data_IF_915193632021
#
_entry.id   IF_915193632021
#
_cell.length_a   1.000
_cell.length_b   1.000
_cell.length_c   1.000
_cell.angle_alpha   90.00
_cell.angle_beta   90.00
_cell.angle_gamma   90.00
#
_symmetry.space_group_name_H-M   'P 1'
#
loop_
_entity.id
_entity.type
_entity.pdbx_description
1 polymer ?
#
# COMPACT_ATOMS: atom_id res chain seq x y z
N UNK A 1 -60.01 1.93 44.17
CA UNK A 1 -58.73 1.65 43.57
C UNK A 1 -59.03 0.79 42.44
N UNK A 2 -58.82 0.96 40.44
CA UNK A 2 -57.51 1.03 40.49
C UNK A 2 -57.20 1.91 39.29
N UNK A 3 -55.99 1.73 38.75
CA UNK A 3 -55.51 2.57 37.53
C UNK A 3 -54.07 3.16 37.83
N UNK A 4 -53.15 3.04 37.07
CA UNK A 4 -52.23 2.34 36.13
C UNK A 4 -50.98 2.19 35.89
N UNK A 5 -50.26 1.69 36.19
CA UNK A 5 -48.85 2.08 35.95
C UNK A 5 -48.28 1.94 34.19
N UNK A 6 -48.16 2.68 33.05
CA UNK A 6 -47.62 2.78 32.14
C UNK A 6 -46.36 2.49 32.42
N UNK A 7 -45.86 1.33 31.79
CA UNK A 7 -44.28 0.87 31.21
C UNK A 7 -44.01 1.61 29.93
N UNK A 8 -42.72 2.62 29.90
CA UNK A 8 -42.35 3.29 28.97
C UNK A 8 -41.16 2.45 28.40
N UNK A 9 -41.00 1.78 27.65
CA UNK A 9 -40.15 0.90 26.65
C UNK A 9 -39.37 1.84 25.91
N UNK A 10 -38.41 2.08 26.52
CA UNK A 10 -37.16 3.03 25.62
C UNK A 10 -36.37 1.86 24.32
N UNK A 11 -36.97 2.02 23.05
CA UNK A 11 -36.34 1.47 22.10
C UNK A 11 -35.25 1.97 21.73
N UNK A 12 -33.44 1.78 22.07
CA UNK A 12 -32.67 2.04 21.46
C UNK A 12 -32.46 1.30 20.52
N UNK A 13 -32.37 1.85 19.55
CA UNK A 13 -32.05 1.52 17.65
C UNK A 13 -30.67 1.77 17.98
N UNK A 14 -29.98 0.77 18.20
CA UNK A 14 -28.23 0.57 17.76
C UNK A 14 -27.80 0.36 16.30
N UNK A 15 -27.97 1.93 15.55
CA UNK A 15 -27.27 1.83 14.40
C UNK A 15 -25.47 2.30 14.68
N UNK A 16 -25.31 0.62 13.98
CA UNK A 16 -24.04 0.42 14.02
C UNK A 16 -23.87 1.26 12.88
N UNK A 17 -22.78 2.25 12.81
CA UNK A 17 -21.71 2.76 11.58
C UNK A 17 -21.31 1.46 11.43
N UNK A 18 -21.42 1.02 10.27
CA UNK A 18 -20.51 0.23 9.40
C UNK A 18 -19.83 1.05 9.13
N UNK A 19 -18.62 1.57 9.19
CA UNK A 19 -17.65 2.49 8.35
C UNK A 19 -17.84 2.04 6.98
N UNK A 20 -18.98 2.48 6.13
CA UNK A 20 -18.43 2.55 4.34
C UNK A 20 -17.57 3.09 4.21
N UNK A 21 -16.72 2.91 3.64
CA UNK A 21 -15.20 3.42 3.41
C UNK A 21 -15.68 4.86 2.46
N UNK A 22 -15.29 6.03 2.31
CA UNK A 22 -15.81 7.21 1.30
C UNK A 22 -15.63 6.63 -0.18
N UNK A 23 -16.81 6.75 -0.99
CA UNK A 23 -16.65 6.35 -2.16
C UNK A 23 -15.34 6.58 -3.04
N UNK A 24 -15.13 8.02 -2.74
CA UNK A 24 -13.80 8.25 -3.44
C UNK A 24 -12.41 7.38 -3.32
N UNK A 25 -12.51 6.80 -1.91
CA UNK A 25 -11.27 5.89 -1.88
C UNK A 25 -11.43 4.19 -2.53
N UNK A 26 -12.83 3.59 -2.48
CA UNK A 26 -13.15 2.40 -3.26
C UNK A 26 -12.46 2.91 -4.37
N UNK A 27 -13.29 3.73 -5.52
CA UNK A 27 -12.55 4.21 -6.46
C UNK A 27 -10.77 4.63 -6.54
N UNK A 28 -10.09 4.97 -5.67
CA UNK A 28 -8.88 4.57 -5.50
C UNK A 28 -8.46 3.74 -5.54
N UNK A 29 -8.63 2.69 -5.20
CA UNK A 29 -8.17 1.32 -5.01
C UNK A 29 -8.62 0.38 -6.13
N UNK A 30 -10.08 0.77 -6.37
CA UNK A 30 -9.81 0.02 -8.15
C UNK A 30 -9.39 0.77 -9.32
N UNK A 31 -8.61 1.76 -9.18
CA UNK A 31 -7.65 2.26 -9.56
C UNK A 31 -6.30 1.84 -9.44
N UNK A 32 -5.73 1.68 -8.47
CA UNK A 32 -4.67 1.04 -8.15
C UNK A 32 -4.51 -0.43 -8.13
N UNK A 33 -5.61 -1.23 -7.83
CA UNK A 33 -5.45 -2.29 -8.81
C UNK A 33 -5.65 -2.63 -10.00
N UNK A 34 -6.88 -2.29 -10.60
CA UNK A 34 -7.13 -2.36 -12.25
C UNK A 34 -5.18 -1.84 -12.97
N UNK A 35 -5.27 -0.25 -12.52
CA UNK A 35 -3.60 -0.41 -13.40
C UNK A 35 -2.59 -0.64 -12.71
N UNK A 36 -2.75 -1.67 -11.68
CA UNK A 36 -1.23 -2.10 -11.33
C UNK A 36 0.03 -1.11 -10.81
N UNK A 37 -0.72 -0.28 -9.99
CA UNK A 37 0.49 1.14 -9.75
C UNK A 37 1.34 0.76 -8.45
N UNK A 38 0.98 -0.62 -7.62
CA UNK A 38 1.32 -0.77 -6.89
C UNK A 38 2.80 -1.69 -7.21
N UNK A 39 2.93 -2.31 -8.38
CA UNK A 39 3.95 -3.30 -8.84
C UNK A 39 5.31 -2.61 -8.62
N UNK A 40 5.71 -1.28 -8.48
CA UNK A 40 7.12 -0.86 -7.81
C UNK A 40 7.61 -1.21 -7.06
N UNK A 41 6.95 -1.51 -5.83
CA UNK A 41 7.42 -1.84 -4.40
C UNK A 41 8.69 -3.02 -4.41
N UNK A 42 8.82 -4.02 -5.20
CA UNK A 42 9.98 -5.34 -5.03
C UNK A 42 11.10 -4.07 -5.42
N UNK A 43 11.09 -3.14 -6.39
CA UNK A 43 12.19 -2.78 -6.83
C UNK A 43 12.95 -1.46 -5.88
N UNK A 44 11.65 -0.62 -5.32
CA UNK A 44 12.12 0.16 -4.37
C UNK A 44 12.71 -0.64 -3.17
N UNK A 45 12.17 -1.53 -2.85
CA UNK A 45 12.77 -2.74 -1.29
C UNK A 45 14.25 -2.85 -2.02
N UNK A 46 14.14 -3.58 -3.22
CA UNK A 46 15.78 -3.49 -3.62
C UNK A 46 16.68 -2.73 -3.69
N UNK A 47 16.34 -1.35 -4.08
CA UNK A 47 16.90 -0.42 -4.33
C UNK A 47 17.32 0.41 -2.36
N UNK A 48 16.43 0.02 -1.83
CA UNK A 48 16.50 0.50 -0.60
C UNK A 48 17.32 -0.86 0.62
N UNK A 49 17.36 -1.79 -0.01
CA UNK A 49 18.62 -2.82 0.42
C UNK A 49 19.48 -2.86 0.36
N UNK A 50 20.04 -2.40 -0.99
CA UNK A 50 21.33 -1.84 -1.36
C UNK A 50 21.90 -0.97 -0.73
N UNK A 51 20.98 0.05 -0.03
CA UNK A 51 21.48 0.88 0.87
C UNK A 51 22.30 0.66 2.17
N UNK A 52 22.02 -0.40 2.99
CA UNK A 52 22.03 -1.13 3.78
C UNK A 52 23.43 -1.73 4.04
N UNK A 53 24.48 -2.02 5.14
CA UNK A 53 25.25 -2.45 5.34
C UNK A 53 25.63 -4.24 5.17
N UNK A 54 24.11 -4.40 5.49
CA UNK A 54 23.61 -5.88 5.29
C UNK A 54 23.74 -6.69 4.12
N UNK A 55 23.57 -5.54 3.36
CA UNK A 55 23.71 -5.95 1.93
C UNK A 55 25.04 -5.79 1.21
N UNK A 56 25.41 -5.24 1.82
CA UNK A 56 27.20 -5.25 1.65
C UNK A 56 28.02 -5.81 2.00
N UNK A 57 27.54 -6.62 2.99
CA UNK A 57 28.12 -8.45 3.43
C UNK A 57 27.36 -9.30 2.98
N UNK A 58 26.66 -9.45 2.62
CA UNK A 58 25.90 -10.63 1.29
C UNK A 58 26.89 -10.47 0.31
N UNK A 59 26.68 -9.68 0.02
CA UNK A 59 27.38 -8.77 -1.96
C UNK A 59 29.19 -9.49 -1.91
N UNK A 60 29.78 -8.90 -0.30
CA UNK A 60 31.51 -9.46 -0.36
C UNK A 60 31.48 -10.36 -0.41
N UNK A 61 30.29 -11.57 0.19
CA UNK A 61 30.45 -12.86 0.08
C UNK A 61 30.20 -13.34 -1.16
N UNK A 62 29.07 -13.11 -1.59
CA UNK A 62 28.39 -13.88 -2.99
C UNK A 62 28.51 -13.21 -3.86
N UNK A 63 28.87 -12.13 -4.20
CA UNK A 63 29.08 -11.34 -5.34
C UNK A 63 27.79 -10.38 -5.53
N UNK A 64 28.25 -9.20 -5.94
CA UNK A 64 26.83 -8.13 -6.40
C UNK A 64 25.51 -8.88 -7.13
N UNK A 65 25.88 -9.47 -8.22
CA UNK A 65 25.00 -10.40 -8.72
C UNK A 65 24.28 -11.19 -8.33
N UNK A 66 24.68 -12.26 -7.75
CA UNK A 66 24.27 -13.11 -6.84
C UNK A 66 23.55 -12.42 -5.82
N UNK A 67 24.21 -11.13 -4.98
CA UNK A 67 23.47 -10.78 -3.83
C UNK A 67 22.48 -10.31 -4.47
N UNK A 68 22.33 -9.63 -5.53
CA UNK A 68 20.80 -8.89 -5.99
C UNK A 68 20.06 -9.82 -6.62
N UNK A 69 19.91 -10.94 -7.17
CA UNK A 69 18.96 -12.00 -7.77
C UNK A 69 18.17 -12.28 -6.21
N UNK A 70 19.06 -12.52 -5.08
CA UNK A 70 18.92 -13.66 -4.12
C UNK A 70 18.18 -12.56 -3.26
N UNK A 71 18.44 -11.44 -3.27
CA UNK A 71 17.55 -10.71 -2.38
C UNK A 71 15.91 -10.26 -2.79
N UNK A 72 16.21 -10.25 -3.80
CA UNK A 72 15.23 -9.74 -5.18
C UNK A 72 14.03 -11.30 -5.02
N UNK A 73 14.35 -12.67 -5.00
CA UNK A 73 14.13 -13.63 -4.79
C UNK A 73 13.05 -13.54 -3.28
N UNK A 74 13.85 -13.27 -2.46
CA UNK A 74 13.33 -13.41 -1.00
C UNK A 74 12.37 -12.17 -0.97
N UNK A 75 12.54 -11.10 -1.96
CA UNK A 75 11.45 -9.95 -1.83
C UNK A 75 10.45 -10.52 -2.23
N UNK A 76 10.55 -10.73 -3.88
CA UNK A 76 9.31 -11.23 -4.20
C UNK A 76 9.02 -12.16 -3.32
N UNK A 77 8.94 -13.44 -2.57
CA UNK A 77 8.69 -14.43 -1.75
C UNK A 77 7.53 -13.51 -0.81
N UNK A 78 8.22 -12.22 -0.40
CA UNK A 78 7.38 -11.86 0.87
C UNK A 78 6.06 -10.37 0.70
N UNK A 79 6.04 -10.14 -0.71
CA UNK A 79 5.14 -9.89 -1.35
C UNK A 79 3.80 -10.16 -1.10
N UNK A 80 3.42 -10.98 -1.05
CA UNK A 80 1.96 -12.01 -0.42
C UNK A 80 1.51 -10.86 0.76
N UNK A 81 2.90 -10.86 1.67
CA UNK A 81 2.12 -10.04 2.95
C UNK A 81 2.35 -8.45 2.92
N UNK A 82 2.90 -8.54 2.12
CA UNK A 82 3.39 -6.30 2.29
C UNK A 82 2.73 -5.84 1.24
N UNK A 83 2.19 -6.44 0.26
CA UNK A 83 1.54 -5.68 -1.46
C UNK A 83 0.32 -4.75 -1.02
N UNK A 84 -0.96 -5.72 -0.09
CA UNK A 84 -1.68 -5.22 0.28
C UNK A 84 -1.47 -3.99 0.89
N UNK A 85 -1.50 -3.64 2.00
CA UNK A 85 -0.84 -2.33 2.67
C UNK A 85 -0.31 -1.44 2.33
N UNK A 86 0.78 -1.63 0.83
CA UNK A 86 1.30 -0.81 -0.01
C UNK A 86 0.29 -0.20 -0.84
N UNK A 87 -0.49 -0.96 -1.53
CA UNK A 87 -1.38 -0.79 -2.40
C UNK A 87 -2.60 0.05 -1.60
N UNK A 88 -2.97 -0.31 -0.36
CA UNK A 88 -3.60 0.44 0.38
C UNK A 88 -3.35 1.71 0.46
N UNK A 89 -1.67 2.11 1.18
CA UNK A 89 -1.52 3.43 1.29
C UNK A 89 -1.40 4.62 -0.05
N UNK A 90 -1.52 3.60 -1.21
CA UNK A 90 -1.29 4.26 -2.75
C UNK A 90 -2.65 4.90 -3.04
N UNK A 91 -4.04 3.55 -2.51
CA UNK A 91 -5.16 4.28 -2.54
C UNK A 91 -5.35 5.40 -1.45
N UNK A 92 -4.91 5.47 -0.70
CA UNK A 92 -4.83 6.62 0.29
C UNK A 92 -4.66 7.84 -0.65
N UNK A 93 -3.15 7.57 -1.14
CA UNK A 93 -2.46 9.16 -1.77
C UNK A 93 -2.98 9.57 -2.26
N UNK A 94 -3.94 8.43 -3.31
CA UNK A 94 -4.63 8.90 -4.80
C UNK A 94 -6.05 9.95 -4.19
N UNK A 95 -6.63 8.90 -3.11
CA UNK A 95 -7.68 9.45 -2.76
C UNK A 95 -7.51 10.91 -1.96
N UNK A 96 -6.47 11.46 -1.36
CA UNK A 96 -6.16 12.70 -0.58
C UNK A 96 -5.94 13.75 -2.39
N UNK A 97 -5.88 13.04 -3.42
CA UNK A 97 -5.31 14.07 -4.31
C UNK A 97 -6.13 14.31 -5.75
N UNK A 98 -7.26 13.50 -5.75
CA UNK A 98 -8.18 13.89 -6.62
C UNK A 98 -9.40 13.51 -5.70
N UNK A 99 -10.50 14.23 -6.24
CA UNK A 99 -11.85 13.91 -6.32
C UNK A 99 -12.66 12.86 -6.72
N UNK A 100 -13.57 12.28 -6.04
CA UNK A 100 -14.37 10.94 -6.56
C UNK A 100 -14.67 10.94 -8.31
N UNK A 101 -15.39 11.56 -8.32
CA UNK A 101 -15.48 11.93 -10.40
C UNK A 101 -13.86 11.72 -10.91
N UNK A 102 -13.22 12.53 -10.44
CA UNK A 102 -11.85 12.45 -11.07
C UNK A 102 -11.34 10.49 -11.30
N UNK A 103 -11.11 10.38 -9.70
CA UNK A 103 -10.78 8.88 -9.68
C UNK A 103 -12.02 7.79 -10.70
N UNK A 104 -12.93 7.97 -10.66
CA UNK A 104 -13.55 7.38 -11.28
C UNK A 104 -13.79 7.52 -12.96
N UNK A 105 -13.66 8.64 -13.40
CA UNK A 105 -12.85 8.80 -15.10
C UNK A 105 -11.83 8.05 -15.38
N UNK A 106 -10.95 8.16 -14.09
CA UNK A 106 -9.53 7.43 -14.67
C UNK A 106 -9.72 6.13 -14.28
N UNK A 107 -10.54 5.28 -13.45
CA UNK A 107 -11.08 4.21 -13.29
C UNK A 107 -11.36 3.45 -14.63
N UNK A 108 -12.38 4.58 -15.42
CA UNK A 108 -13.50 3.84 -16.51
C UNK A 108 -12.54 4.35 -17.82
N UNK A 109 -11.78 5.34 -17.82
CA UNK A 109 -11.15 5.69 -19.02
C UNK A 109 -9.57 5.65 -19.42
N UNK A 110 -9.17 5.56 -18.13
CA UNK A 110 -7.71 4.81 -17.90
C UNK A 110 -6.97 6.37 -18.71
N UNK A 111 -5.84 5.90 -19.68
CA UNK A 111 -5.21 6.67 -20.65
C UNK A 111 -6.04 7.63 -21.30
N UNK A 112 -7.34 7.11 -21.78
CA UNK A 112 -8.00 8.21 -22.46
C UNK A 112 -8.93 9.17 -21.64
N UNK A 113 -8.73 9.33 -20.42
CA UNK A 113 -9.20 10.08 -19.35
C UNK A 113 -8.87 11.30 -19.18
N UNK A 114 -9.56 12.52 -19.27
CA UNK A 114 -9.47 14.13 -19.15
C UNK A 114 -8.63 14.22 -18.18
N UNK A 115 -8.35 13.56 -17.45
CA UNK A 115 -7.37 13.75 -16.02
C UNK A 115 -6.33 13.17 -16.21
N UNK A 116 -5.55 12.67 -16.81
CA UNK A 116 -4.35 12.15 -16.71
C UNK A 116 -3.40 12.93 -17.10
N UNK A 117 -3.37 14.30 -17.08
CA UNK A 117 -2.54 15.49 -16.96
C UNK A 117 -2.05 15.95 -15.86
N UNK A 118 -3.59 15.65 -14.93
CA UNK A 118 -3.21 16.25 -13.67
C UNK A 118 -2.56 14.83 -12.92
N UNK A 119 -2.96 13.28 -13.28
CA UNK A 119 -2.21 12.73 -12.49
C UNK A 119 -0.61 13.12 -12.39
N UNK A 120 0.10 13.26 -14.03
CA UNK A 120 1.19 13.45 -13.85
C UNK A 120 1.80 14.34 -13.23
N UNK A 121 0.79 15.87 -13.17
CA UNK A 121 1.02 17.08 -12.13
C UNK A 121 1.06 16.68 -10.74
N UNK A 122 0.68 15.67 -10.08
CA UNK A 122 0.09 15.19 -8.89
C UNK A 122 1.38 14.11 -8.64
N UNK A 123 2.13 13.30 -9.59
CA UNK A 123 3.32 12.56 -9.41
C UNK A 123 4.04 12.92 -7.93
N UNK A 124 4.29 14.02 -7.75
CA UNK A 124 5.87 14.52 -6.72
C UNK A 124 4.48 14.30 -5.53
N UNK A 125 3.32 15.04 -5.35
CA UNK A 125 2.49 14.67 -4.43
C UNK A 125 2.08 13.20 -3.82
N UNK A 126 1.51 12.55 -4.95
CA UNK A 126 1.34 10.99 -4.20
C UNK A 126 2.98 10.27 -3.73
N UNK A 127 4.13 10.50 -4.77
CA UNK A 127 5.25 9.91 -4.35
C UNK A 127 5.69 10.33 -2.93
N UNK A 128 5.62 11.79 -1.91
CA UNK A 128 6.02 12.39 -1.57
C UNK A 128 4.83 11.53 -0.02
N UNK A 129 3.77 11.21 -0.05
CA UNK A 129 2.75 10.96 0.55
C UNK A 129 3.64 9.51 0.93
N UNK A 130 3.47 8.89 -0.40
CA UNK A 130 3.77 7.24 -0.21
C UNK A 130 5.22 7.34 0.64
N UNK A 131 6.11 8.24 0.17
CA UNK A 131 7.28 7.84 0.86
C UNK A 131 6.75 8.08 2.70
N UNK A 132 6.17 8.74 2.95
CA UNK A 132 5.66 9.49 4.72
C UNK A 132 5.33 8.13 4.89
N UNK A 133 4.11 7.55 4.25
CA UNK A 133 3.22 6.31 4.94
C UNK A 133 3.53 5.02 4.86
N UNK A 134 4.57 4.62 3.75
CA UNK A 134 4.89 3.32 3.43
C UNK A 134 6.48 3.12 3.62
N UNK A 135 6.84 4.36 4.44
CA UNK A 135 8.54 3.77 5.19
C UNK A 135 8.45 2.34 6.23
N UNK A 136 7.82 2.46 7.15
CA UNK A 136 7.70 0.95 7.27
C UNK A 136 7.48 -0.10 6.65
N UNK A 137 6.51 -0.06 5.92
CA UNK A 137 6.55 -1.62 5.19
C UNK A 137 7.71 -1.69 4.31
N UNK A 138 8.46 -1.10 3.74
CA UNK A 138 9.57 -0.85 2.85
C UNK A 138 10.74 -1.59 3.66
N UNK A 139 10.62 -0.57 4.82
CA UNK A 139 11.96 -1.35 6.41
C UNK A 139 11.64 -2.39 6.83
N UNK A 140 10.38 -3.06 6.80
CA UNK A 140 10.21 -4.54 7.41
C UNK A 140 10.00 -5.23 6.42
N UNK A 141 9.52 -5.08 5.17
CA UNK A 141 10.10 -6.01 3.70
C UNK A 141 11.70 -6.17 3.88
N UNK A 142 12.22 -4.81 3.62
CA UNK A 142 14.03 -5.34 3.51
C UNK A 142 14.40 -5.84 4.86
N UNK A 143 14.12 -5.57 5.60
CA UNK A 143 14.97 -6.21 7.04
C UNK A 143 14.40 -7.83 7.00
N UNK A 144 13.24 -8.29 6.65
CA UNK A 144 13.02 -9.52 6.82
C UNK A 144 13.69 -10.27 5.54
N UNK A 145 13.74 -9.60 4.31
CA UNK A 145 14.20 -10.17 2.97
C UNK A 145 15.95 -10.45 3.42
N UNK A 146 16.83 -9.19 3.67
CA UNK A 146 18.08 -9.88 4.19
C UNK A 146 18.34 -10.40 5.01
N UNK A 147 18.01 -10.58 6.18
CA UNK A 147 17.42 -11.91 7.44
C UNK A 147 17.80 -13.00 6.46
N UNK A 148 16.19 -12.97 5.59
CA UNK A 148 16.15 -14.44 5.25
C UNK A 148 17.68 -14.99 4.16
N UNK A 149 17.93 -14.09 3.32
CA UNK A 149 18.85 -14.28 2.76
C UNK A 149 20.15 -14.38 3.75
N UNK A 150 20.76 -14.22 4.78
CA UNK A 150 21.57 -14.32 5.55
C UNK A 150 21.42 -15.34 6.17
N UNK A 151 20.35 -15.97 6.55
CA UNK A 151 20.15 -17.34 7.67
C UNK A 151 20.32 -18.37 6.36
N UNK A 152 19.62 -18.25 4.75
CA UNK A 152 20.00 -19.48 3.99
C UNK A 152 21.09 -19.43 3.60
N UNK A 153 22.41 -18.59 3.39
CA UNK A 153 23.09 -18.54 2.31
C UNK A 153 24.60 -17.99 3.15
N UNK A 154 24.75 -17.86 4.31
CA UNK A 154 26.11 -16.98 4.76
C UNK A 154 25.84 -17.94 6.48
N UNK A 155 26.85 -18.76 6.41
CA UNK A 155 27.02 -20.02 7.53
C UNK A 155 27.32 -18.99 8.73
#
# INVERSE_FOLDING_TARGET
>A
MPSAALLLTVLFALSNPASADAPALNEARTLVAKAHMGSNLPAIALSAAQGTVSWSVIAEKLGADDANRIVSEEITALLPKYQPEWDENLARAYEKSFSEEELSSLVADGPASQYVEKVKAQQATVGGEMRSTSEPIVAALVTEALKATMEKRLP
#
